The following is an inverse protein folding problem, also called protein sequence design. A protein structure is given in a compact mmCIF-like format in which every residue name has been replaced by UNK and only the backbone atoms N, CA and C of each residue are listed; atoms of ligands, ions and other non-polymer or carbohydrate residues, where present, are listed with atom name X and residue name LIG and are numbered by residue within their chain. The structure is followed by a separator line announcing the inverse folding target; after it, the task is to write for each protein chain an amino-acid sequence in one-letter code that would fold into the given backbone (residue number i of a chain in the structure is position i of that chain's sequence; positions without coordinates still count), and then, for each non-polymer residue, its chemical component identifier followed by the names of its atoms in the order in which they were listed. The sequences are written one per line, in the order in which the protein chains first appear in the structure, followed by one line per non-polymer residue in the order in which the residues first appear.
data_IF_211057420171
#
_entry.id   IF_211057420171
#
_cell.length_a   1.000
_cell.length_b   1.000
_cell.length_c   1.000
_cell.angle_alpha   90.00
_cell.angle_beta   90.00
_cell.angle_gamma   90.00
#
_symmetry.space_group_name_H-M   'P 1'
#
loop_
_entity.id
_entity.type
_entity.pdbx_description
1 polymer ?
#
# COMPACT_ATOMS: atom_id res chain seq x y z
N UNK A 1 9.47 23.93 -25.35
CA UNK A 1 9.89 23.19 -24.18
C UNK A 1 11.39 23.75 -23.96
N UNK A 2 11.55 23.93 -22.74
CA UNK A 2 12.85 24.58 -22.49
C UNK A 2 13.71 23.10 -21.87
N UNK A 3 14.60 22.80 -22.54
CA UNK A 3 15.49 21.67 -21.88
C UNK A 3 16.39 22.09 -20.82
N UNK A 4 16.15 21.59 -19.81
CA UNK A 4 16.93 21.93 -18.40
C UNK A 4 18.17 21.02 -18.70
N UNK A 5 19.47 21.57 -18.70
CA UNK A 5 20.68 20.44 -18.88
C UNK A 5 20.65 19.73 -17.21
N UNK A 6 20.67 18.20 -17.55
CA UNK A 6 21.28 17.42 -16.43
C UNK A 6 22.05 17.51 -15.66
N UNK A 7 21.32 17.76 -14.29
CA UNK A 7 22.39 18.03 -12.97
C UNK A 7 23.65 17.00 -13.01
N UNK A 8 23.69 15.88 -13.49
CA UNK A 8 24.44 15.07 -13.23
C UNK A 8 25.15 14.13 -15.07
N UNK A 9 26.11 13.51 -14.57
CA UNK A 9 26.45 13.04 -16.44
C UNK A 9 25.38 11.63 -16.52
N UNK A 10 25.32 10.69 -17.49
CA UNK A 10 24.44 9.59 -17.54
C UNK A 10 25.43 8.31 -17.04
N UNK A 11 26.69 8.34 -16.49
CA UNK A 11 27.29 7.62 -15.25
C UNK A 11 26.91 7.96 -14.12
N UNK A 12 26.56 9.11 -13.54
CA UNK A 12 26.46 9.18 -12.60
C UNK A 12 24.90 8.73 -11.73
N UNK A 13 23.99 8.86 -12.95
CA UNK A 13 22.66 8.29 -12.86
C UNK A 13 22.62 7.06 -12.95
N UNK A 14 22.96 6.31 -14.02
CA UNK A 14 23.11 5.17 -13.93
C UNK A 14 24.04 4.18 -12.82
N UNK A 15 24.84 5.15 -12.02
CA UNK A 15 25.18 4.67 -10.55
C UNK A 15 23.96 4.68 -9.46
N UNK A 16 23.20 5.42 -9.37
CA UNK A 16 22.26 5.76 -8.35
C UNK A 16 21.24 4.97 -8.82
N UNK A 17 20.74 5.05 -10.24
CA UNK A 17 19.80 3.79 -10.71
C UNK A 17 20.59 2.48 -9.93
N UNK A 18 21.08 1.86 -9.70
CA UNK A 18 22.38 1.19 -9.33
C UNK A 18 22.17 0.67 -8.11
N UNK A 19 22.16 2.12 -7.38
CA UNK A 19 22.26 1.64 -5.79
C UNK A 19 20.48 1.56 -5.55
N UNK A 20 19.75 2.07 -6.21
CA UNK A 20 18.47 1.86 -5.78
C UNK A 20 18.12 0.64 -5.98
N UNK A 21 18.64 0.01 -7.03
CA UNK A 21 18.30 -1.58 -7.47
C UNK A 21 19.00 -2.47 -6.35
N UNK A 22 19.69 -2.15 -5.59
CA UNK A 22 20.55 -2.85 -4.56
C UNK A 22 20.31 -2.25 -3.77
N UNK A 23 19.31 -1.60 -3.17
CA UNK A 23 18.75 -1.19 -1.85
C UNK A 23 17.34 -1.77 -1.77
N UNK A 24 16.74 -2.01 -3.22
CA UNK A 24 15.48 -2.54 -2.67
C UNK A 24 15.98 -4.07 -3.26
N UNK A 25 17.00 -4.66 -3.54
CA UNK A 25 17.67 -6.36 -3.16
C UNK A 25 17.90 -6.92 -1.89
N UNK A 26 18.49 -5.58 -0.96
CA UNK A 26 18.37 -5.96 0.53
C UNK A 26 17.48 -5.38 1.44
N UNK A 27 16.57 -4.73 1.20
CA UNK A 27 14.89 -4.22 1.67
C UNK A 27 15.37 -3.15 2.43
N UNK A 28 16.29 -2.02 2.09
CA UNK A 28 16.98 -0.82 2.75
C UNK A 28 16.15 0.68 2.14
N UNK A 29 15.23 0.45 2.88
CA UNK A 29 14.19 1.45 2.66
C UNK A 29 14.83 2.97 2.54
N UNK A 30 15.60 3.40 3.90
CA UNK A 30 16.33 4.67 3.59
C UNK A 30 17.14 4.85 2.68
N UNK A 31 18.16 4.03 2.19
CA UNK A 31 18.50 4.26 1.16
C UNK A 31 18.23 4.24 -0.20
N UNK A 32 16.91 3.82 -0.43
CA UNK A 32 16.47 3.83 -1.90
C UNK A 32 15.58 4.84 -1.92
N UNK A 33 14.77 5.35 -1.09
CA UNK A 33 13.86 6.24 -0.65
C UNK A 33 15.46 7.60 -1.35
N UNK A 34 16.59 7.75 -0.19
CA UNK A 34 17.54 8.58 -0.95
C UNK A 34 18.08 8.66 -2.66
N UNK A 35 18.26 7.49 -2.76
CA UNK A 35 18.75 7.61 -3.98
C UNK A 35 17.42 7.50 -5.16
N UNK A 36 16.47 7.47 -4.62
CA UNK A 36 14.73 7.18 -5.68
C UNK A 36 14.98 8.85 -5.66
N UNK A 37 14.39 9.80 -4.63
CA UNK A 37 14.24 10.83 -4.80
C UNK A 37 15.43 11.96 -5.90
N UNK A 38 16.42 11.55 -5.87
CA UNK A 38 17.46 11.86 -6.68
C UNK A 38 17.12 11.61 -8.57
N UNK A 39 16.41 10.52 -8.19
CA UNK A 39 16.82 10.11 -9.80
C UNK A 39 14.64 10.69 -10.43
N UNK A 40 14.13 11.11 -9.40
CA UNK A 40 12.66 11.21 -9.80
C UNK A 40 12.89 12.82 -10.43
N UNK A 41 13.91 13.58 -9.82
CA UNK A 41 14.43 14.39 -10.59
C UNK A 41 14.99 14.37 -12.53
N UNK A 42 16.01 13.46 -12.40
CA UNK A 42 15.92 13.18 -13.19
C UNK A 42 15.38 12.02 -14.19
N UNK A 43 13.82 11.89 -13.93
CA UNK A 43 13.32 11.07 -15.07
C UNK A 43 13.44 10.95 -16.61
N UNK A 44 13.83 11.78 -17.04
CA UNK A 44 13.37 12.12 -18.15
C UNK A 44 14.70 11.02 -19.01
N UNK A 45 15.59 10.94 -18.16
CA UNK A 45 16.74 10.22 -18.70
C UNK A 45 16.28 8.57 -18.12
N UNK A 46 15.53 8.24 -17.52
CA UNK A 46 15.63 6.88 -17.10
C UNK A 46 14.12 6.42 -17.36
N UNK A 47 14.89 4.54 -18.09
CA UNK A 47 13.64 3.92 -19.03
C UNK A 47 12.07 3.72 -18.47
N UNK A 48 10.93 3.97 -19.05
CA UNK A 48 9.79 3.51 -18.46
C UNK A 48 9.75 2.04 -17.47
N UNK A 49 10.52 1.51 -17.76
CA UNK A 49 10.82 0.05 -17.57
C UNK A 49 11.67 0.35 -16.07
N UNK A 50 12.45 0.66 -15.93
CA UNK A 50 13.24 1.33 -14.99
C UNK A 50 12.58 1.59 -13.53
N UNK A 51 11.94 2.34 -14.07
CA UNK A 51 10.74 3.80 -13.40
C UNK A 51 9.76 2.95 -12.89
N UNK A 52 9.46 2.51 -13.75
CA UNK A 52 8.01 1.54 -13.29
C UNK A 52 8.03 0.50 -12.07
N UNK A 53 9.06 0.42 -12.34
CA UNK A 53 10.22 -0.91 -11.32
C UNK A 53 10.33 -0.24 -9.70
N UNK A 54 10.84 0.45 -9.63
CA UNK A 54 11.24 2.01 -8.52
C UNK A 54 9.63 1.75 -7.75
N UNK A 55 8.99 2.87 -8.95
CA UNK A 55 7.76 3.35 -8.37
C UNK A 55 7.21 1.79 -7.73
N UNK A 56 7.14 0.77 -8.14
CA UNK A 56 6.42 -0.20 -7.91
C UNK A 56 6.81 -0.72 -6.56
N UNK A 57 7.92 -0.59 -6.36
CA UNK A 57 8.49 -1.37 -5.06
C UNK A 57 8.05 -0.34 -4.03
N UNK A 58 8.17 0.87 -4.48
CA UNK A 58 7.51 2.14 -3.10
C UNK A 58 6.03 1.87 -2.63
N UNK A 59 5.42 1.82 -3.93
CA UNK A 59 3.88 1.44 -3.73
C UNK A 59 3.70 0.56 -3.06
N UNK A 60 4.09 -0.73 -2.93
CA UNK A 60 4.10 -1.92 -2.27
C UNK A 60 4.84 -1.84 -0.48
N UNK A 61 6.14 -0.64 -1.09
CA UNK A 61 6.30 -0.17 0.82
C UNK A 61 5.11 0.25 1.57
N UNK A 62 4.65 1.22 0.69
CA UNK A 62 3.51 2.27 1.37
C UNK A 62 2.56 1.36 1.88
N UNK A 63 1.84 -0.22 0.29
CA UNK A 63 0.74 -0.94 0.92
C UNK A 63 1.43 -1.92 2.68
N UNK A 64 2.79 -2.42 2.33
CA UNK A 64 3.07 -2.55 3.76
C UNK A 64 3.11 -2.43 5.07
N UNK A 65 3.64 -1.24 5.08
CA UNK A 65 2.95 0.09 6.23
C UNK A 65 1.61 0.73 6.36
N UNK A 66 0.81 0.38 5.69
CA UNK A 66 -0.74 0.83 5.44
C UNK A 66 -0.84 2.40 5.73
N UNK A 67 0.30 2.98 4.63
CA UNK A 67 0.14 4.24 4.02
C UNK A 67 -0.63 4.25 2.74
N UNK A 68 -1.76 4.09 2.69
CA UNK A 68 -2.76 4.50 1.78
C UNK A 68 -2.86 5.49 1.43
N UNK A 69 -2.24 6.48 1.80
CA UNK A 69 -2.57 8.03 1.38
C UNK A 69 -1.02 8.15 0.50
N UNK A 70 -0.16 7.92 1.00
CA UNK A 70 1.06 8.10 -0.28
C UNK A 70 0.83 6.81 -1.35
N UNK A 71 0.67 6.04 -1.10
CA UNK A 71 0.38 4.95 -2.12
C UNK A 71 -0.95 5.56 -2.94
N UNK A 72 -1.73 6.38 -2.94
CA UNK A 72 -2.13 6.47 -3.73
C UNK A 72 -1.71 8.19 -4.71
N UNK A 73 -1.33 9.14 -3.94
CA UNK A 73 -0.71 10.51 -4.65
C UNK A 73 0.61 9.65 -5.32
N UNK A 74 1.45 8.55 -5.18
CA UNK A 74 2.43 7.93 -6.19
C UNK A 74 1.65 7.01 -7.15
N UNK A 75 0.68 6.41 -7.14
CA UNK A 75 -0.09 5.93 -8.07
C UNK A 75 -0.93 7.23 -9.12
N UNK A 76 -1.44 8.01 -8.80
CA UNK A 76 -1.35 9.16 -9.69
C UNK A 76 -0.52 9.74 -10.53
N UNK A 77 0.57 9.43 -9.72
CA UNK A 77 2.12 9.93 -10.83
C UNK A 77 2.44 8.84 -11.95
N UNK A 78 1.79 7.96 -12.41
CA UNK A 78 2.17 6.60 -12.83
C UNK A 78 2.00 7.40 -14.58
N UNK A 79 2.74 7.33 -15.46
CA UNK A 79 2.31 7.25 -16.59
C UNK A 79 1.81 6.04 -17.67
N UNK A 80 1.32 6.82 -18.83
CA UNK A 80 0.15 5.64 -18.98
C UNK A 80 1.38 4.64 -19.82
N UNK A 81 2.62 4.47 -20.05
CA UNK A 81 3.76 3.91 -20.69
C UNK A 81 3.91 2.82 -19.08
N UNK A 82 4.18 3.56 -17.88
CA UNK A 82 4.44 2.28 -16.61
C UNK A 82 3.14 1.81 -16.16
N UNK A 83 1.65 1.87 -16.15
CA UNK A 83 0.86 2.10 -15.81
C UNK A 83 0.71 0.26 -16.66
N UNK A 84 1.07 0.41 -18.23
CA UNK A 84 1.49 -1.11 -18.73
C UNK A 84 2.52 -2.24 -18.21
N UNK A 85 2.97 -1.54 -17.48
CA UNK A 85 4.10 -2.54 -17.17
C UNK A 85 3.69 -3.78 -16.01
N UNK A 86 4.28 -5.00 -15.89
CA UNK A 86 3.56 -5.93 -15.29
C UNK A 86 4.19 -5.93 -13.85
N UNK A 87 5.34 -5.06 -13.30
CA UNK A 87 5.31 -4.28 -12.08
C UNK A 87 4.12 -4.04 -11.51
N UNK A 88 3.66 -2.95 -12.06
CA UNK A 88 2.82 -2.25 -11.45
C UNK A 88 1.14 -2.49 -11.35
N UNK A 89 0.93 -3.43 -12.19
CA UNK A 89 -0.17 -4.27 -12.74
C UNK A 89 0.00 -5.07 -11.58
N UNK A 90 1.00 -6.07 -10.72
CA UNK A 90 0.99 -6.77 -9.72
C UNK A 90 0.83 -5.94 -8.39
N UNK A 91 1.44 -4.52 -8.51
CA UNK A 91 1.07 -3.98 -7.43
C UNK A 91 -0.42 -3.79 -7.31
N UNK A 92 -1.37 -3.07 -8.17
CA UNK A 92 -2.69 -2.73 -8.34
C UNK A 92 -3.43 -4.29 -7.68
N UNK A 93 -2.93 -5.38 -8.27
CA UNK A 93 -3.55 -6.42 -7.82
C UNK A 93 -3.08 -6.90 -6.31
N UNK A 94 -2.10 -6.42 -5.93
CA UNK A 94 -1.94 -6.87 -4.41
C UNK A 94 -3.01 -5.80 -3.49
N UNK A 95 -2.84 -4.76 -4.15
CA UNK A 95 -4.07 -3.79 -3.08
C UNK A 95 -5.45 -4.08 -3.69
N UNK A 96 -6.06 -4.40 -4.27
CA UNK A 96 -7.25 -5.08 -4.61
C UNK A 96 -7.05 -6.39 -3.48
N UNK A 97 -6.15 -7.23 -3.66
CA UNK A 97 -6.60 -8.48 -2.94
C UNK A 97 -6.46 -7.96 -0.97
N UNK A 98 -5.69 -6.82 -1.01
CA UNK A 98 -5.65 -6.27 0.57
C UNK A 98 -7.18 -5.40 0.79
N UNK A 99 -7.77 -4.99 0.01
CA UNK A 99 -8.79 -4.15 -0.23
C UNK A 99 -10.24 -5.12 0.18
N UNK A 100 -10.10 -6.32 -0.88
CA UNK A 100 -11.37 -6.94 -0.53
C UNK A 100 -10.91 -8.45 0.21
N UNK A 101 -9.81 -8.06 1.68
CA UNK A 101 -9.02 -8.93 2.30
C UNK A 101 -9.03 -10.71 1.80
N UNK A 102 -8.25 -10.77 0.33
CA UNK A 102 -8.50 -12.08 -0.12
C UNK A 102 -7.23 -12.49 0.37
N UNK A 103 -7.08 -13.39 1.07
CA UNK A 103 -5.49 -13.78 1.47
C UNK A 103 -5.45 -14.72 0.77
N UNK A 104 -6.22 -15.43 -0.16
CA UNK A 104 -5.52 -16.43 -0.84
C UNK A 104 -5.13 -15.73 -2.43
N UNK A 105 -6.15 -15.10 -2.81
CA UNK A 105 -4.98 -14.27 -3.66
C UNK A 105 -3.64 -13.82 -3.42
N UNK A 106 -3.97 -12.79 -2.52
CA UNK A 106 -2.34 -12.59 -2.08
C UNK A 106 -1.49 -13.53 -1.82
N UNK A 107 -1.72 -14.66 -1.41
CA UNK A 107 -0.84 -15.52 -1.80
C UNK A 107 -0.26 -16.08 -2.84
N UNK A 108 -1.26 -16.63 -4.20
CA UNK A 108 -1.49 -16.63 -5.31
C UNK A 108 -0.19 -15.43 -6.34
N UNK A 109 -0.60 -14.05 -5.69
CA UNK A 109 0.31 -12.81 -6.26
C UNK A 109 1.63 -13.46 -5.62
N UNK A 110 1.64 -13.66 -4.44
CA UNK A 110 3.30 -13.93 -3.68
C UNK A 110 3.89 -15.15 -4.82
N UNK A 111 3.14 -16.33 -5.06
CA UNK A 111 3.71 -17.25 -5.55
C UNK A 111 4.15 -17.41 -7.16
N UNK A 112 3.81 -16.11 -7.59
CA UNK A 112 3.72 -16.10 -9.24
C UNK A 112 4.82 -14.98 -9.44
N UNK A 113 5.16 -14.11 -8.36
CA UNK A 113 6.14 -13.06 -8.25
C UNK A 113 7.53 -13.14 -8.39
N UNK A 114 7.83 -13.36 -9.19
CA UNK A 114 9.74 -13.41 -9.66
C UNK A 114 10.51 -12.60 -8.93
N UNK A 115 10.17 -11.77 -8.41
CA UNK A 115 10.85 -10.46 -8.14
C UNK A 115 10.62 -10.52 -6.74
N UNK A 116 12.15 -11.22 -5.86
CA UNK A 116 11.92 -11.30 -4.10
C UNK A 116 12.33 -10.34 -3.59
N UNK A 117 12.54 -9.01 -3.72
CA UNK A 117 11.92 -8.01 -2.98
C UNK A 117 10.42 -7.59 -2.75
N UNK A 118 10.14 -8.03 -3.48
CA UNK A 118 8.24 -7.60 -3.83
C UNK A 118 7.40 -8.93 -3.19
N UNK A 119 8.15 -10.27 -3.24
CA UNK A 119 7.64 -11.29 -2.20
C UNK A 119 8.07 -10.93 -0.27
N UNK A 120 9.27 -10.11 -0.65
CA UNK A 120 9.19 -9.84 1.37
C UNK A 120 8.25 -8.60 1.49
N UNK A 121 7.62 -7.66 0.71
CA UNK A 121 6.67 -6.53 1.02
C UNK A 121 5.35 -7.29 1.49
N UNK A 122 5.15 -8.23 0.08
CA UNK A 122 3.87 -8.87 0.36
C UNK A 122 3.23 -9.70 1.55
N UNK A 123 4.43 -10.24 2.11
CA UNK A 123 4.40 -11.04 3.18
C UNK A 123 4.34 -10.36 4.17
N UNK A 124 4.59 -9.12 4.08
CA UNK A 124 3.93 -8.17 5.08
C UNK A 124 3.03 -7.50 5.39
N UNK A 125 2.34 -7.11 4.07
CA UNK A 125 0.85 -7.09 4.11
C UNK A 125 0.20 -8.38 4.05
N UNK A 126 0.49 -9.34 4.22
CA UNK A 126 -0.39 -10.23 4.55
C UNK A 126 -0.95 -10.61 6.17
N UNK A 127 0.49 -10.53 6.31
CA UNK A 127 0.94 -10.27 8.14
C UNK A 127 -0.47 -9.64 9.06
N UNK A 128 -0.24 -8.10 8.50
CA UNK A 128 -0.90 -7.11 8.63
C UNK A 128 -2.74 -7.45 8.79
N UNK A 129 -2.98 -8.24 7.67
CA UNK A 129 -4.35 -8.46 7.51
C UNK A 129 -4.76 -9.35 8.56
N UNK A 130 -3.75 -10.48 8.86
CA UNK A 130 -3.96 -10.94 10.10
C UNK A 130 -4.26 -10.36 11.15
N UNK A 131 -3.40 -9.56 11.62
CA UNK A 131 -3.57 -8.33 12.90
C UNK A 131 -4.44 -7.75 12.76
N UNK A 132 -5.63 -7.40 12.14
CA UNK A 132 -6.84 -6.83 11.61
C UNK A 132 -8.11 -7.34 12.03
N UNK A 133 -7.92 -8.77 11.78
CA UNK A 133 -9.45 -9.90 12.06
C UNK A 133 -8.87 -10.39 13.47
N UNK A 134 -7.84 -10.16 13.97
CA UNK A 134 -8.00 -10.67 15.84
C UNK A 134 -8.37 -9.71 16.73
N UNK A 135 -7.64 -8.33 16.08
CA UNK A 135 -8.17 -7.19 16.69
C UNK A 135 -9.84 -6.91 16.80
N UNK A 136 -10.62 -6.92 15.75
CA UNK A 136 -12.02 -7.02 15.71
C UNK A 136 -12.62 -8.82 16.37
N UNK A 137 -12.04 -9.56 16.40
CA UNK A 137 -12.39 -10.74 17.56
C UNK A 137 -12.47 -10.38 18.47
N UNK A 138 -11.42 -9.97 19.44
CA UNK A 138 -11.13 -9.57 20.48
C UNK A 138 -11.96 -8.42 21.21
N UNK A 139 -12.19 -7.25 20.34
CA UNK A 139 -12.54 -6.54 20.62
C UNK A 139 -14.74 -6.31 20.29
N UNK A 140 -15.11 -7.30 19.36
CA UNK A 140 -16.28 -7.65 19.50
C UNK A 140 -16.83 -8.96 20.55
N UNK A 141 -15.80 -9.02 20.97
CA UNK A 141 -16.61 -10.02 22.65
C UNK A 141 -16.60 -8.98 23.49
N UNK A 142 -16.43 -8.14 23.36
CA UNK A 142 -15.93 -6.68 25.01
C UNK A 142 -17.40 -6.09 24.44
N UNK A 143 -18.04 -5.59 23.40
CA UNK A 143 -18.68 -4.19 23.06
C UNK A 143 -19.92 -4.78 23.00
N UNK A 144 -20.91 -6.06 22.45
CA UNK A 144 -21.26 -6.24 22.06
C UNK A 144 -22.42 -6.26 23.67
N UNK A 145 -22.23 -6.73 24.74
CA UNK A 145 -22.83 -6.90 25.56
C UNK A 145 -22.88 -5.24 26.34
N UNK A 146 -22.49 -4.27 25.96
CA UNK A 146 -22.32 -3.16 26.74
C UNK A 146 -23.83 -2.13 25.89
N UNK A 147 -23.24 -2.50 24.85
CA UNK A 147 -24.12 -1.80 23.77
C UNK A 147 -25.56 -2.33 23.41
N UNK A 148 -26.00 -3.52 23.51
CA UNK A 148 -27.03 -4.51 23.44
C UNK A 148 -28.15 -4.05 24.87
N UNK A 149 -27.62 -4.02 26.00
CA UNK A 149 -28.26 -3.27 27.17
C UNK A 149 -28.34 -1.78 27.23
N UNK A 150 -27.63 -1.09 26.51
CA UNK A 150 -27.90 0.72 26.60
C UNK A 150 -29.40 0.69 25.14
N UNK A 151 -28.87 -0.28 24.21
CA UNK A 151 -30.12 -0.29 22.94
C UNK A 151 -32.19 -0.65 23.85
N UNK A 152 -31.48 -1.94 24.33
CA UNK A 152 -32.65 -2.05 24.77
C UNK A 152 -33.35 -1.68 26.23
N UNK A 153 -32.00 -0.45 26.90
CA UNK A 153 -33.30 0.12 28.14
C UNK A 153 -33.72 1.76 27.25
N UNK A 154 -32.85 2.19 25.99
CA UNK A 154 -33.58 3.37 25.16
C UNK A 154 -34.73 2.74 24.60
N UNK A 155 -35.03 1.90 24.38
CA UNK A 155 -36.25 1.55 23.52
C UNK A 155 -37.57 1.15 25.02
N UNK A 156 -37.16 0.17 25.53
CA UNK A 156 -37.86 0.00 27.05
C UNK A 156 -38.62 1.98 27.81
N UNK A 157 -37.61 2.64 27.80
CA UNK A 157 -38.01 3.85 28.16
C UNK A 157 -39.07 4.11 27.35
N UNK A 158 -38.68 4.49 25.88
CA UNK A 158 -39.42 4.93 24.85
C UNK A 158 -40.44 4.88 24.51
N UNK A 159 -40.52 3.26 25.20
CA UNK A 159 -41.96 2.23 24.72
C UNK A 159 -42.91 3.00 26.26
N UNK A 160 -42.07 3.14 27.31
CA UNK A 160 -42.69 3.49 28.65
C UNK A 160 -43.11 4.90 28.87
N UNK A 161 -42.74 5.88 28.05
CA UNK A 161 -42.66 7.39 27.87
C UNK A 161 -44.33 7.41 27.05
N UNK A 162 -44.29 6.55 25.78
CA UNK A 162 -44.92 6.65 24.82
C UNK A 162 -46.67 5.89 24.98
N UNK A 163 -46.44 4.79 26.20
CA UNK A 163 -47.46 4.11 26.30
C UNK A 163 -48.48 5.35 28.40
N UNK A 164 -46.88 6.09 28.63
CA UNK A 164 -48.06 7.11 29.92
C UNK A 164 -48.30 8.42 28.93
N UNK A 165 -48.20 8.86 27.69
CA UNK A 165 -48.82 10.24 27.17
C UNK A 165 -49.93 9.65 26.31
N UNK A 166 -50.49 8.56 26.54
CA UNK A 166 -51.48 7.74 25.37
C UNK A 166 -52.21 7.48 26.38
N UNK A 167 -52.21 7.82 27.73
CA UNK A 167 -53.49 7.69 28.72
C UNK A 167 -53.79 9.19 29.10
#
# INVERSE_FOLDING_TARGET
MQNYPSMYSTEKINEYKNNCFNAMKNNDINTFEYFYNIILSQKDQISDDDMALMKSYMLLYFLSENDMKNFYLLSEKLTYNEMNKPSVKLVISVERGLFEENKEKLETLKNICQAKEFIGLITKIQENLGRKRQYQKIVGRTLDEDKSERHLRVIKESVEFFNHCNK
#
